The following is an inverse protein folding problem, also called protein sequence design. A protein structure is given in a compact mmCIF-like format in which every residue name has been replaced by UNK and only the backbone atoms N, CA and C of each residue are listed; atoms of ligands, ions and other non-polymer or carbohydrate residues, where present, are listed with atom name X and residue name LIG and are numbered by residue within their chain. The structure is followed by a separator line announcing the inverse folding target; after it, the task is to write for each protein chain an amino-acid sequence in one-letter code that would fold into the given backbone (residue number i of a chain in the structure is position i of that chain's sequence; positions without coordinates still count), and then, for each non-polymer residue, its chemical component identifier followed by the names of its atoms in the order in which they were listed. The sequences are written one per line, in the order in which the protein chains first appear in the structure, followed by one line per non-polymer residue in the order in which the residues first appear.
data_IF_762332351122
#
_entry.id   IF_762332351122
#
_cell.length_a   1.000
_cell.length_b   1.000
_cell.length_c   1.000
_cell.angle_alpha   90.00
_cell.angle_beta   90.00
_cell.angle_gamma   90.00
#
_symmetry.space_group_name_H-M   'P 1'
#
loop_
_entity.id
_entity.type
_entity.pdbx_description
1 polymer ?
#
# COMPACT_ATOMS: atom_id res chain seq x y z
N UNK A 1 21.31 27.36 37.13
CA UNK A 1 20.23 26.94 36.18
C UNK A 1 21.04 26.59 34.76
N UNK A 2 21.50 25.28 34.63
CA UNK A 2 22.07 24.91 33.43
C UNK A 2 20.60 25.07 32.20
N UNK A 3 20.85 25.95 31.40
CA UNK A 3 19.60 26.01 30.21
C UNK A 3 19.53 24.22 29.79
N UNK A 4 18.48 23.73 29.87
CA UNK A 4 18.31 22.79 29.09
C UNK A 4 18.01 23.25 27.41
N UNK A 5 18.93 23.38 26.77
CA UNK A 5 18.41 23.28 25.07
C UNK A 5 18.54 21.98 24.94
N UNK A 6 16.87 21.60 24.91
CA UNK A 6 15.98 20.60 24.69
C UNK A 6 16.75 20.74 22.80
N UNK A 7 17.25 19.36 22.65
CA UNK A 7 17.80 19.48 20.88
C UNK A 7 16.46 18.82 20.47
N UNK A 8 15.86 19.70 19.37
CA UNK A 8 14.96 19.59 18.93
C UNK A 8 15.36 18.71 17.53
N UNK A 9 14.30 17.54 17.34
CA UNK A 9 14.86 16.53 16.25
C UNK A 9 14.43 17.18 15.27
N UNK A 10 15.53 16.99 14.01
CA UNK A 10 15.43 16.99 12.95
C UNK A 10 14.66 16.42 12.27
N UNK A 11 12.91 16.57 11.25
CA UNK A 11 12.18 15.97 11.13
C UNK A 11 12.27 15.65 9.77
N UNK A 12 12.01 14.61 8.78
CA UNK A 12 11.71 14.85 7.51
C UNK A 12 10.26 14.65 7.62
N UNK A 13 9.88 15.18 6.42
CA UNK A 13 8.66 14.90 5.76
C UNK A 13 8.59 14.36 4.26
N UNK A 14 8.48 13.35 3.94
CA UNK A 14 9.16 12.35 2.67
C UNK A 14 7.81 12.46 2.15
N UNK A 15 7.69 12.57 0.48
CA UNK A 15 6.11 12.86 0.00
C UNK A 15 6.47 12.41 -1.15
N UNK A 16 5.96 11.05 -1.79
CA UNK A 16 6.37 10.56 -2.86
C UNK A 16 5.22 11.12 -3.78
N UNK A 17 5.75 11.19 -5.41
CA UNK A 17 4.42 11.58 -6.41
C UNK A 17 4.59 10.75 -7.60
N UNK A 18 3.88 10.75 -8.53
CA UNK A 18 3.79 9.99 -9.85
C UNK A 18 2.17 10.17 -9.90
N UNK A 19 2.58 11.54 -10.94
CA UNK A 19 1.37 12.11 -11.97
C UNK A 19 -0.10 12.59 -10.90
N UNK A 20 0.02 12.70 -9.75
CA UNK A 20 -0.76 13.36 -8.73
C UNK A 20 -0.21 14.78 -8.81
N UNK A 21 0.29 15.89 -9.26
CA UNK A 21 1.02 17.09 -8.99
C UNK A 21 -0.25 17.62 -9.22
N UNK A 22 -1.83 17.85 -9.32
CA UNK A 22 -2.89 18.65 -8.97
C UNK A 22 -3.50 18.27 -7.02
N UNK A 23 -2.67 17.31 -6.79
CA UNK A 23 -2.69 17.35 -4.91
C UNK A 23 -1.49 18.18 -4.37
N UNK A 24 -0.42 17.42 -5.05
CA UNK A 24 1.27 18.46 -4.61
C UNK A 24 1.11 19.99 -4.21
N UNK A 25 0.27 20.57 -5.30
CA UNK A 25 0.30 21.96 -5.56
C UNK A 25 -0.66 22.14 -4.21
N UNK A 26 -1.81 21.56 -4.05
CA UNK A 26 -2.48 22.06 -2.71
C UNK A 26 -1.67 21.79 -1.54
N UNK A 27 -1.17 20.56 -1.39
CA UNK A 27 -0.76 19.95 -0.12
C UNK A 27 0.84 20.67 0.49
N UNK A 28 1.89 20.66 -0.64
CA UNK A 28 3.27 20.93 -0.43
C UNK A 28 3.91 22.25 0.23
N UNK A 29 2.87 23.25 -0.32
CA UNK A 29 2.97 24.87 0.15
C UNK A 29 2.36 25.03 1.48
N UNK A 30 1.27 25.04 1.90
CA UNK A 30 1.14 24.60 2.69
C UNK A 30 1.49 23.76 4.21
N UNK A 31 1.60 22.72 3.98
CA UNK A 31 2.14 21.43 5.14
C UNK A 31 4.02 21.98 5.10
N UNK A 32 4.18 22.79 4.24
CA UNK A 32 5.97 23.23 4.51
C UNK A 32 5.49 24.52 5.62
N UNK A 33 4.86 25.57 5.01
CA UNK A 33 4.20 26.95 6.08
C UNK A 33 3.83 26.54 7.55
N UNK A 34 3.24 25.62 7.39
CA UNK A 34 2.59 25.13 8.63
C UNK A 34 3.45 24.81 9.86
N UNK A 35 4.70 24.81 9.43
CA UNK A 35 5.52 23.63 10.44
C UNK A 35 7.15 24.55 10.22
N UNK A 36 7.11 25.35 9.33
CA UNK A 36 8.55 26.31 9.14
C UNK A 36 8.87 26.82 10.50
N UNK A 37 7.74 27.17 11.55
CA UNK A 37 8.15 27.75 12.60
C UNK A 37 9.11 26.70 13.76
N UNK A 38 9.08 26.19 13.54
CA UNK A 38 9.75 24.53 14.26
C UNK A 38 11.20 24.86 13.60
N UNK A 39 11.40 25.12 12.66
CA UNK A 39 13.18 25.64 12.71
C UNK A 39 13.62 24.20 11.92
N UNK A 40 13.72 23.26 12.55
CA UNK A 40 14.75 22.23 12.22
C UNK A 40 13.72 20.67 11.30
N UNK A 41 12.87 21.44 10.18
CA UNK A 41 12.42 20.18 9.28
C UNK A 41 13.39 20.19 8.19
N UNK A 42 12.88 19.23 7.07
CA UNK A 42 13.14 18.89 5.77
C UNK A 42 11.98 18.57 5.03
N UNK A 43 11.64 18.59 3.96
CA UNK A 43 10.18 18.42 3.21
C UNK A 43 11.59 17.66 2.08
N UNK A 44 11.26 15.86 1.79
CA UNK A 44 11.71 15.11 0.60
C UNK A 44 10.42 14.98 -0.18
N UNK A 45 10.50 15.75 -1.56
CA UNK A 45 9.78 15.48 -2.74
C UNK A 45 10.33 14.47 -3.58
N UNK A 46 10.43 13.19 -4.21
CA UNK A 46 10.39 12.47 -5.07
C UNK A 46 8.94 12.48 -6.17
N UNK A 47 9.80 13.04 -7.16
CA UNK A 47 9.51 12.66 -8.27
C UNK A 47 9.63 11.53 -9.20
N UNK A 48 8.26 10.35 -9.11
CA UNK A 48 9.04 9.07 -9.27
C UNK A 48 8.12 8.65 -10.41
N UNK A 49 9.18 9.76 -11.59
CA UNK A 49 8.76 9.80 -13.00
C UNK A 49 7.26 10.13 -13.17
N UNK A 50 6.98 10.97 -12.84
CA UNK A 50 5.55 11.56 -13.17
C UNK A 50 5.57 12.43 -14.67
N UNK A 51 5.02 12.82 -15.30
CA UNK A 51 4.27 13.29 -16.74
C UNK A 51 3.44 14.46 -16.92
N UNK A 52 3.32 14.67 -16.01
CA UNK A 52 2.28 16.05 -15.34
C UNK A 52 2.85 17.35 -15.11
N UNK A 53 4.19 17.44 -15.48
CA UNK A 53 4.70 18.83 -15.35
C UNK A 53 5.42 19.50 -13.75
N UNK A 54 5.28 18.50 -12.85
CA UNK A 54 5.54 18.57 -11.82
C UNK A 54 7.17 19.06 -11.91
N UNK A 55 8.43 18.98 -12.65
CA UNK A 55 9.35 19.21 -12.29
C UNK A 55 9.63 21.14 -12.72
N UNK A 56 8.95 21.36 -13.83
CA UNK A 56 8.56 22.35 -13.83
C UNK A 56 8.22 23.02 -12.67
N UNK A 57 7.14 22.89 -12.43
CA UNK A 57 6.42 23.41 -11.24
C UNK A 57 7.03 23.41 -10.34
N UNK A 58 7.60 22.29 -9.60
CA UNK A 58 8.75 22.65 -8.33
C UNK A 58 9.91 23.85 -8.47
N UNK A 59 10.01 23.66 -9.56
CA UNK A 59 11.56 24.51 -9.53
C UNK A 59 11.18 26.08 -9.65
N UNK A 60 9.99 26.44 -10.29
CA UNK A 60 9.25 28.15 -10.21
C UNK A 60 8.85 27.97 -9.10
N UNK A 61 8.09 27.82 -8.74
CA UNK A 61 7.22 27.65 -7.47
C UNK A 61 7.88 27.52 -6.42
N UNK A 62 8.82 26.28 -6.50
CA UNK A 62 8.72 25.52 -4.99
C UNK A 62 10.48 26.12 -4.32
N UNK A 63 11.21 27.16 -5.61
CA UNK A 63 12.66 27.42 -5.61
C UNK A 63 13.07 28.19 -4.06
N UNK A 64 12.27 29.04 -3.92
CA UNK A 64 12.60 29.16 -2.23
C UNK A 64 12.99 28.67 -1.18
N UNK A 65 12.52 27.57 -1.40
CA UNK A 65 12.02 26.31 -0.12
C UNK A 65 13.36 25.40 -0.31
N UNK A 66 13.90 25.28 -1.50
CA UNK A 66 14.83 24.97 -2.26
C UNK A 66 15.94 25.34 -2.00
N UNK A 67 15.94 27.00 -2.36
CA UNK A 67 17.82 27.44 -1.69
C UNK A 67 17.74 27.65 -1.07
N UNK A 68 16.36 27.52 0.46
CA UNK A 68 17.11 27.45 1.64
C UNK A 68 16.85 26.26 2.22
N UNK A 69 17.15 25.43 1.76
CA UNK A 69 17.79 23.35 2.12
C UNK A 69 16.64 23.36 3.09
N UNK A 70 15.06 23.74 3.07
CA UNK A 70 13.82 23.21 3.44
C UNK A 70 13.10 22.37 2.82
N UNK A 71 13.12 22.41 1.38
CA UNK A 71 12.74 21.41 0.42
C UNK A 71 13.83 20.87 0.10
N UNK A 72 14.22 19.43 -0.07
CA UNK A 72 15.12 18.68 -1.12
C UNK A 72 14.02 18.27 -1.84
N UNK A 73 14.03 18.29 -3.34
CA UNK A 73 13.68 17.42 -4.34
C UNK A 73 14.34 16.34 -5.13
N UNK A 74 14.13 15.29 -5.42
CA UNK A 74 14.77 14.44 -6.32
C UNK A 74 13.76 13.75 -6.87
N UNK A 75 14.44 12.81 -8.22
CA UNK A 75 13.22 12.81 -9.09
C UNK A 75 14.64 11.18 -9.95
N UNK A 76 13.24 10.66 -10.48
CA UNK A 76 13.93 9.23 -11.31
C UNK A 76 12.76 8.61 -12.42
N UNK A 77 13.55 8.59 -13.59
CA UNK A 77 12.81 7.92 -14.82
C UNK A 77 12.41 6.96 -15.36
N UNK A 78 13.14 6.01 -14.06
CA UNK A 78 13.61 4.37 -14.61
C UNK A 78 11.95 3.53 -13.95
N UNK A 79 11.32 4.07 -13.31
CA UNK A 79 10.13 3.14 -12.76
C UNK A 79 8.62 3.60 -13.42
N UNK A 80 8.60 2.09 -14.39
CA UNK A 80 6.81 2.73 -15.55
C UNK A 80 5.86 2.63 -14.97
N UNK A 81 5.71 1.84 -13.68
CA UNK A 81 4.77 1.70 -12.50
C UNK A 81 4.57 2.94 -11.31
N UNK A 82 3.78 2.96 -10.52
CA UNK A 82 3.98 3.44 -9.26
C UNK A 82 4.42 2.20 -8.63
N UNK A 83 5.46 2.19 -7.56
CA UNK A 83 5.80 0.98 -6.63
C UNK A 83 6.03 1.53 -5.18
N UNK A 84 4.76 1.79 -4.46
CA UNK A 84 4.45 2.30 -3.39
C UNK A 84 5.84 1.74 -2.12
N UNK A 85 5.63 0.83 -1.83
CA UNK A 85 7.09 0.30 -0.95
C UNK A 85 8.43 0.75 -1.27
N UNK A 86 8.89 0.86 -3.01
CA UNK A 86 9.87 1.11 -3.27
C UNK A 86 9.96 2.79 -3.17
N UNK A 87 8.99 2.93 -3.53
CA UNK A 87 9.52 4.28 -3.67
C UNK A 87 8.96 5.47 -2.48
N UNK A 88 8.72 5.02 -1.07
CA UNK A 88 8.31 5.34 -0.12
C UNK A 88 10.16 4.93 0.33
N UNK A 89 10.52 4.01 0.39
CA UNK A 89 11.78 3.69 0.47
C UNK A 89 13.08 4.67 -0.15
N UNK A 90 12.91 4.96 -1.39
CA UNK A 90 13.76 5.88 -2.10
C UNK A 90 13.69 6.89 -1.32
N UNK A 91 12.57 7.91 -1.39
CA UNK A 91 12.19 8.96 -0.41
C UNK A 91 12.89 8.99 0.99
N UNK A 92 12.22 7.99 1.91
CA UNK A 92 13.28 8.00 3.60
C UNK A 92 14.52 7.59 3.27
N UNK A 93 14.89 6.81 2.34
CA UNK A 93 16.06 7.10 2.57
C UNK A 93 17.13 8.21 2.44
N UNK A 94 16.56 9.04 1.27
CA UNK A 94 17.20 10.30 1.00
C UNK A 94 16.79 11.22 2.32
N UNK A 95 16.23 11.31 2.68
CA UNK A 95 16.14 12.14 4.10
C UNK A 95 17.05 12.30 5.55
N UNK A 96 17.17 13.22 5.86
CA UNK A 96 18.02 13.56 6.30
C UNK A 96 18.05 13.60 8.04
N UNK A 97 16.39 13.77 8.43
CA UNK A 97 15.97 13.62 9.75
C UNK A 97 16.64 12.63 10.73
N UNK A 98 16.73 12.80 12.19
CA UNK A 98 16.17 11.67 12.92
C UNK A 98 15.06 10.97 12.46
N UNK A 99 13.97 11.84 12.49
CA UNK A 99 12.53 11.22 12.33
C UNK A 99 12.13 11.48 10.97
N UNK A 100 11.80 10.22 10.10
CA UNK A 100 11.36 10.02 9.26
C UNK A 100 9.33 10.00 9.31
N UNK A 101 9.15 10.60 8.35
CA UNK A 101 7.41 10.74 8.25
C UNK A 101 7.35 10.90 6.61
N UNK A 102 5.95 9.27 6.89
CA UNK A 102 5.35 9.39 5.56
C UNK A 102 4.42 10.39 4.78
N UNK A 103 4.57 11.14 3.94
CA UNK A 103 3.12 12.01 3.63
C UNK A 103 2.87 11.50 2.48
N UNK A 104 1.40 11.50 1.94
CA UNK A 104 1.20 11.24 0.85
C UNK A 104 1.06 12.64 -0.26
N UNK A 105 0.97 12.71 -1.20
CA UNK A 105 0.82 13.74 -2.14
C UNK A 105 -0.32 14.59 -2.06
N UNK A 106 -1.79 14.26 -1.48
CA UNK A 106 -2.77 13.93 -1.34
C UNK A 106 -2.92 14.94 0.15
N UNK A 107 -1.95 14.68 0.99
CA UNK A 107 -2.10 14.89 2.87
C UNK A 107 -1.64 16.12 3.04
N UNK A 108 -2.63 16.55 3.79
CA UNK A 108 -2.77 17.99 4.87
C UNK A 108 -1.65 17.60 5.90
N UNK A 109 -0.61 17.47 6.85
CA UNK A 109 -0.38 17.64 8.06
C UNK A 109 -0.62 18.32 9.15
N UNK A 110 -1.11 19.98 8.95
CA UNK A 110 -1.71 20.58 9.66
C UNK A 110 -0.59 21.30 9.98
N UNK A 111 -0.69 22.50 11.10
CA UNK A 111 0.04 23.50 11.88
C UNK A 111 0.74 23.03 12.88
N UNK A 112 1.73 22.72 13.15
CA UNK A 112 3.20 22.43 14.28
C UNK A 112 3.02 20.99 14.48
N UNK A 113 2.86 20.54 13.70
CA UNK A 113 2.84 18.72 13.31
C UNK A 113 4.31 18.09 13.98
N UNK A 114 5.08 19.14 13.46
CA UNK A 114 6.59 19.00 13.62
C UNK A 114 7.25 19.12 14.91
N UNK A 115 6.06 20.21 15.85
CA UNK A 115 6.32 20.09 17.03
C UNK A 115 5.47 18.79 18.09
N UNK A 116 4.22 18.66 17.69
CA UNK A 116 3.91 17.26 18.33
C UNK A 116 4.41 16.24 17.63
N UNK A 117 5.20 15.80 17.25
CA UNK A 117 6.27 14.49 16.67
C UNK A 117 7.33 14.72 17.48
N UNK A 118 8.16 16.27 17.63
CA UNK A 118 9.31 16.25 18.53
C UNK A 118 9.06 15.88 19.79
N UNK A 119 8.03 16.32 20.68
CA UNK A 119 7.40 16.24 22.22
C UNK A 119 7.06 14.26 22.16
N UNK A 120 6.17 13.99 21.17
CA UNK A 120 5.90 12.57 21.47
C UNK A 120 6.99 12.03 20.99
N UNK A 121 8.09 11.86 20.79
CA UNK A 121 9.76 11.48 20.39
C UNK A 121 10.65 11.75 22.09
N UNK A 122 10.58 12.87 22.63
CA UNK A 122 11.03 13.10 23.33
C UNK A 122 9.98 13.01 24.77
N UNK A 123 9.33 12.70 24.91
CA UNK A 123 8.66 11.98 26.04
C UNK A 123 8.83 10.13 26.11
N UNK A 124 8.90 9.48 24.84
CA UNK A 124 9.26 8.63 24.75
C UNK A 124 10.07 8.20 23.23
N UNK A 125 11.17 7.67 23.55
CA UNK A 125 11.93 7.12 22.78
C UNK A 125 11.27 5.74 22.15
N UNK A 126 10.79 4.83 22.60
CA UNK A 126 10.63 4.29 22.13
C UNK A 126 9.01 3.52 21.65
N UNK A 127 8.85 4.27 20.46
CA UNK A 127 7.39 4.99 20.10
C UNK A 127 7.71 4.88 18.51
N UNK A 128 6.47 4.54 17.70
CA UNK A 128 6.65 5.30 16.52
C UNK A 128 5.18 5.74 16.70
N UNK A 129 5.13 7.11 15.60
CA UNK A 129 3.48 7.24 15.55
C UNK A 129 3.10 6.67 13.85
N UNK A 130 1.72 7.26 14.15
CA UNK A 130 0.76 6.42 13.07
C UNK A 130 -0.62 6.54 13.32
N UNK A 131 -1.53 6.65 11.73
CA UNK A 131 -2.82 6.65 12.21
C UNK A 131 -3.50 5.52 12.92
N UNK A 132 -4.69 6.11 13.55
CA UNK A 132 -5.65 5.01 14.17
C UNK A 132 -6.18 4.09 13.22
N UNK A 133 -6.04 2.77 13.44
CA UNK A 133 -6.69 1.39 12.26
C UNK A 133 -8.21 1.63 12.25
N UNK A 134 -8.77 1.82 13.44
CA UNK A 134 -10.01 1.97 13.62
C UNK A 134 -10.95 3.13 13.08
N UNK A 135 -9.96 3.73 13.47
CA UNK A 135 -10.73 5.35 13.47
C UNK A 135 -10.02 6.54 12.54
N UNK A 136 -9.42 6.40 11.89
CA UNK A 136 -8.55 6.84 10.68
C UNK A 136 -9.17 6.88 9.19
N UNK A 137 -9.88 7.67 8.72
CA UNK A 137 -9.93 7.77 7.27
C UNK A 137 -9.29 7.18 6.35
N UNK A 138 -9.43 6.50 5.26
CA UNK A 138 -8.57 5.86 4.14
C UNK A 138 -7.31 6.13 3.95
N UNK A 139 -7.67 7.61 3.94
CA UNK A 139 -6.21 8.42 3.50
C UNK A 139 -5.10 8.56 4.12
N UNK A 140 -5.19 8.93 5.70
CA UNK A 140 -4.26 9.07 6.86
C UNK A 140 -3.31 7.92 7.21
N UNK A 141 -3.98 6.54 6.86
CA UNK A 141 -3.20 5.70 7.05
C UNK A 141 -1.65 5.43 6.76
N UNK A 142 -1.45 5.57 5.70
CA UNK A 142 -0.23 5.64 5.53
C UNK A 142 0.91 6.31 6.15
N UNK A 143 0.69 7.80 7.16
CA UNK A 143 1.01 8.35 7.95
C UNK A 143 1.61 7.75 8.79
N UNK A 144 3.28 7.67 8.44
CA UNK A 144 3.93 7.06 10.13
C UNK A 144 5.22 7.98 10.48
N UNK A 145 4.91 7.89 11.66
CA UNK A 145 6.62 8.61 12.44
C UNK A 145 7.07 7.35 12.83
N UNK A 146 8.51 7.61 12.34
CA UNK A 146 9.86 6.26 12.64
C UNK A 146 10.90 7.27 13.47
N UNK A 147 11.64 6.70 13.84
CA UNK A 147 13.16 6.87 13.84
C UNK A 147 13.84 6.50 12.53
N UNK A 148 14.78 7.32 11.68
CA UNK A 148 15.32 7.23 10.84
C UNK A 148 16.35 6.25 11.25
N UNK A 149 16.82 5.78 12.47
CA UNK A 149 17.62 4.60 12.65
C UNK A 149 16.40 3.14 12.43
N UNK A 150 15.51 3.18 13.31
CA UNK A 150 14.34 2.29 13.25
C UNK A 150 14.15 1.72 11.49
N UNK A 151 13.76 2.78 10.51
CA UNK A 151 13.75 3.02 9.17
C UNK A 151 15.00 1.89 8.84
N UNK A 152 15.92 2.31 8.76
CA UNK A 152 17.49 1.62 8.42
C UNK A 152 17.12 0.28 8.91
N UNK A 153 17.38 -0.33 10.18
CA UNK A 153 17.11 -1.31 10.88
C UNK A 153 16.07 -2.38 10.01
N UNK A 154 15.13 -1.38 9.75
CA UNK A 154 14.03 -2.46 9.08
C UNK A 154 14.34 -2.55 7.75
N UNK A 155 15.53 -2.09 7.28
CA UNK A 155 15.52 -1.82 5.73
C UNK A 155 14.45 -1.42 4.72
N UNK A 156 13.71 -0.56 5.01
CA UNK A 156 12.86 0.01 4.54
C UNK A 156 11.65 -1.16 4.54
N UNK A 157 10.35 -0.47 3.85
CA UNK A 157 8.96 -1.03 3.55
C UNK A 157 9.12 -2.00 2.49
N UNK A 158 8.67 -3.18 2.92
CA UNK A 158 8.63 -4.74 1.81
C UNK A 158 8.36 -4.30 0.08
N UNK A 159 9.48 -4.46 -0.36
CA UNK A 159 10.05 -4.18 -1.76
C UNK A 159 9.41 -5.56 -2.95
N UNK A 160 9.13 -6.49 -2.47
CA UNK A 160 8.50 -7.09 -2.65
C UNK A 160 6.49 -6.98 -2.87
N UNK A 161 6.43 -6.34 -1.91
CA UNK A 161 5.04 -6.35 -2.26
C UNK A 161 4.48 -5.61 -3.84
N UNK A 162 3.23 -5.73 -4.46
CA UNK A 162 3.05 -5.50 -5.63
C UNK A 162 1.96 -5.00 -5.39
N UNK A 163 1.77 -3.59 -6.37
CA UNK A 163 0.44 -3.02 -6.44
C UNK A 163 -0.05 -2.69 -5.34
N UNK A 164 -0.98 -2.26 -4.81
CA UNK A 164 -1.77 -1.48 -3.84
C UNK A 164 -2.38 -2.42 -2.36
N UNK A 165 -1.50 -1.44 -1.29
CA UNK A 165 -1.90 -1.79 0.12
C UNK A 165 -1.38 -2.36 0.51
N UNK A 166 -1.15 -2.48 2.14
CA UNK A 166 -0.77 -3.42 2.73
C UNK A 166 0.69 -3.05 3.42
N UNK A 167 1.71 -2.06 2.61
CA UNK A 167 3.26 -2.09 3.11
C UNK A 167 2.77 -0.91 4.09
N UNK A 168 1.85 -0.51 4.65
CA UNK A 168 1.89 0.02 5.51
C UNK A 168 2.00 -0.48 7.09
N UNK A 169 0.68 -1.65 6.79
CA UNK A 169 0.39 -2.61 8.01
C UNK A 169 1.74 -3.38 8.07
N UNK A 170 2.55 -3.45 7.13
CA UNK A 170 3.49 -4.55 7.35
C UNK A 170 5.09 -3.61 7.90
N UNK A 171 5.12 -2.38 7.52
CA UNK A 171 6.36 -1.71 8.29
C UNK A 171 5.85 -1.77 9.60
N UNK A 172 4.66 -1.73 9.70
CA UNK A 172 3.85 -1.23 11.32
C UNK A 172 4.41 -2.57 12.61
N UNK A 173 3.82 -3.55 11.76
CA UNK A 173 4.22 -4.96 12.52
C UNK A 173 5.25 -5.10 12.81
N UNK A 174 6.20 -4.86 11.59
CA UNK A 174 8.17 -4.98 11.99
C UNK A 174 8.52 -3.82 12.96
N UNK A 175 8.13 -2.72 13.53
CA UNK A 175 7.93 -1.53 14.02
C UNK A 175 7.65 -2.26 15.45
N UNK A 176 6.73 -2.80 15.70
CA UNK A 176 6.15 -3.43 16.83
C UNK A 176 7.08 -4.47 17.62
N UNK A 177 7.36 -5.58 16.19
CA UNK A 177 8.05 -6.65 16.17
C UNK A 177 9.94 -6.00 16.83
N UNK A 178 10.33 -5.13 17.22
CA UNK A 178 11.38 -4.23 17.27
C UNK A 178 11.09 -3.47 18.80
N UNK A 179 9.76 -3.85 19.04
CA UNK A 179 8.93 -3.53 20.36
C UNK A 179 8.94 -1.99 20.59
N UNK A 180 8.74 -1.38 18.96
CA UNK A 180 8.29 0.06 19.70
C UNK A 180 6.76 0.05 19.73
N UNK A 181 6.52 0.65 20.22
CA UNK A 181 4.86 1.24 21.01
C UNK A 181 3.97 1.91 19.79
N UNK A 182 2.76 1.60 19.35
CA UNK A 182 2.08 2.72 18.54
C UNK A 182 2.18 3.84 19.53
N UNK A 183 2.18 5.57 18.99
CA UNK A 183 1.19 6.50 19.74
C UNK A 183 0.60 6.93 18.33
N UNK A 184 -0.69 6.80 18.75
CA UNK A 184 -1.93 7.18 17.40
C UNK A 184 -1.89 8.60 17.76
N UNK A 185 -1.96 9.18 16.49
CA UNK A 185 -1.64 10.53 15.79
C UNK A 185 -3.06 10.99 16.12
N UNK A 186 -3.12 12.38 16.44
CA UNK A 186 -4.35 13.15 15.99
C UNK A 186 -4.60 13.55 15.36
N UNK A 187 -6.08 13.12 15.03
CA UNK A 187 -7.04 13.57 13.81
C UNK A 187 -6.65 14.61 13.40
N UNK A 188 -6.45 15.79 13.97
CA UNK A 188 -6.04 17.33 13.44
C UNK A 188 -4.87 17.15 12.76
N UNK A 189 -4.24 16.60 12.16
CA UNK A 189 -3.16 16.23 11.28
C UNK A 189 -3.05 15.35 10.42
N UNK A 190 -4.19 14.40 10.08
CA UNK A 190 -4.97 13.03 9.47
C UNK A 190 -5.72 13.60 8.13
N UNK A 191 -5.95 14.90 7.96
CA UNK A 191 -6.76 15.80 6.96
C UNK A 191 -6.22 15.40 5.59
N UNK A 192 -7.02 14.84 4.83
CA UNK A 192 -6.65 14.12 2.97
C UNK A 192 -7.81 14.47 2.18
N UNK A 193 -7.27 15.34 0.97
CA UNK A 193 -8.04 15.62 0.00
C UNK A 193 -8.98 14.42 -0.46
N UNK A 194 -10.20 14.25 -0.70
CA UNK A 194 -11.01 13.27 -1.25
C UNK A 194 -10.70 12.99 -3.04
N UNK A 195 -11.09 11.64 -3.02
CA UNK A 195 -10.52 11.64 -4.89
C UNK A 195 -10.92 10.07 -5.03
N UNK A 196 -11.60 9.78 -5.67
CA UNK A 196 -12.04 8.30 -6.53
C UNK A 196 -10.73 7.24 -6.53
N UNK A 197 -11.58 5.52 -5.79
CA UNK A 197 -10.28 4.95 -5.34
C UNK A 197 -9.92 4.24 -6.68
N UNK A 198 -10.45 4.80 -7.84
CA UNK A 198 -10.05 4.53 -9.60
C UNK A 198 -8.76 5.04 -9.09
N UNK A 199 -8.19 6.25 -9.02
CA UNK A 199 -7.14 7.16 -9.26
C UNK A 199 -6.26 6.12 -8.25
N UNK A 200 -6.17 5.76 -7.65
CA UNK A 200 -5.10 4.95 -6.54
C UNK A 200 -4.62 3.75 -7.48
N UNK A 201 -5.02 3.01 -8.53
CA UNK A 201 -4.92 2.13 -8.97
C UNK A 201 -4.18 2.67 -10.52
N UNK A 202 -4.80 3.92 -10.46
CA UNK A 202 -4.30 4.43 -12.26
C UNK A 202 -2.66 4.21 -12.55
N UNK A 203 -1.86 4.37 -11.77
CA UNK A 203 -0.57 4.12 -12.06
C UNK A 203 0.27 2.60 -11.68
N UNK A 204 -0.53 1.63 -11.27
CA UNK A 204 -0.50 0.62 -10.33
C UNK A 204 0.20 -0.38 -11.45
N UNK A 205 0.96 -1.35 -11.42
CA UNK A 205 1.26 -2.39 -12.42
C UNK A 205 -0.19 -3.16 -12.68
N UNK A 206 -0.53 -3.73 -11.84
CA UNK A 206 -1.77 -5.08 -11.67
C UNK A 206 -2.80 -4.41 -12.60
N UNK A 207 -3.39 -3.43 -12.92
CA UNK A 207 -4.15 -2.17 -13.97
C UNK A 207 -3.99 -2.56 -15.17
N UNK A 208 -2.50 -2.45 -15.49
CA UNK A 208 -1.98 -2.53 -16.48
C UNK A 208 -1.63 -3.89 -17.28
N UNK A 209 -1.50 -4.92 -16.55
CA UNK A 209 -1.24 -6.42 -16.68
C UNK A 209 -2.41 -7.45 -16.04
N UNK A 210 -3.41 -7.17 -15.79
CA UNK A 210 -4.21 -7.81 -15.57
C UNK A 210 -5.34 -7.41 -16.84
N UNK A 211 -5.36 -8.28 -17.74
CA UNK A 211 -6.71 -8.27 -19.14
C UNK A 211 -7.66 -8.72 -19.00
N UNK A 212 -7.37 -9.86 -18.38
CA UNK A 212 -9.66 -10.42 -18.10
C UNK A 212 -9.31 -10.78 -16.63
N UNK A 213 -10.83 -10.52 -16.02
CA UNK A 213 -11.16 -11.17 -15.08
C UNK A 213 -12.09 -11.91 -15.56
N UNK A 214 -12.42 -13.28 -14.55
CA UNK A 214 -13.03 -14.22 -14.85
C UNK A 214 -13.77 -14.66 -13.32
N UNK A 215 -15.24 -14.77 -12.84
CA UNK A 215 -15.63 -14.93 -11.83
C UNK A 215 -16.72 -16.74 -12.00
N UNK A 216 -16.73 -17.39 -10.86
CA UNK A 216 -17.51 -18.40 -10.99
C UNK A 216 -17.86 -18.71 -9.66
N UNK A 217 -19.70 -18.83 -10.06
CA UNK A 217 -20.06 -18.71 -8.36
C UNK A 217 -20.12 -20.54 -8.03
N UNK A 218 -19.51 -20.78 -7.10
CA UNK A 218 -19.54 -22.06 -6.48
C UNK A 218 -20.42 -22.22 -5.44
N UNK A 219 -20.58 -21.47 -4.29
CA UNK A 219 -22.05 -21.45 -3.51
C UNK A 219 -22.16 -20.28 -2.63
N UNK A 220 -23.16 -19.80 -1.89
CA UNK A 220 -23.62 -19.08 -1.66
C UNK A 220 -22.08 -17.85 -0.61
N UNK A 221 -21.41 -18.72 -0.10
CA UNK A 221 -20.08 -18.03 0.54
C UNK A 221 -18.97 -17.94 -0.25
N UNK A 222 -18.32 -18.65 -1.41
CA UNK A 222 -17.37 -18.90 -2.45
C UNK A 222 -17.85 -18.57 -3.72
N UNK A 223 -16.51 -17.86 -4.35
CA UNK A 223 -16.92 -17.26 -5.50
C UNK A 223 -15.37 -17.72 -6.23
N UNK A 224 -14.95 -18.79 -7.13
CA UNK A 224 -13.61 -18.87 -8.13
C UNK A 224 -13.56 -17.53 -9.00
N UNK A 225 -12.44 -17.26 -8.31
CA UNK A 225 -11.78 -16.08 -9.55
C UNK A 225 -10.68 -16.49 -10.41
N UNK A 226 -10.66 -16.05 -11.77
CA UNK A 226 -9.63 -16.37 -12.60
C UNK A 226 -9.26 -14.79 -13.34
N UNK A 227 -7.66 -14.61 -12.99
CA UNK A 227 -7.17 -13.33 -13.50
C UNK A 227 -6.12 -13.78 -14.87
N UNK A 228 -6.38 -13.35 -16.10
CA UNK A 228 -5.66 -13.65 -17.22
C UNK A 228 -4.90 -12.22 -17.10
N UNK A 229 -3.06 -12.59 -17.32
CA UNK A 229 -2.54 -11.60 -17.37
C UNK A 229 -1.70 -11.27 -19.04
N UNK A 230 -1.58 -10.00 -18.98
CA UNK A 230 -0.65 -10.08 -20.56
C UNK A 230 0.29 -11.06 -20.98
N UNK A 231 1.14 -11.05 -20.19
CA UNK A 231 2.40 -11.89 -20.44
C UNK A 231 2.14 -13.52 -20.36
N UNK A 232 0.69 -14.01 -20.75
CA UNK A 232 0.23 -15.41 -20.71
C UNK A 232 -0.10 -16.11 -19.55
N UNK A 233 0.35 -15.29 -18.15
CA UNK A 233 0.39 -15.80 -17.29
C UNK A 233 -1.47 -15.78 -16.23
N UNK A 234 -1.49 -17.21 -15.45
CA UNK A 234 -2.62 -16.97 -14.77
C UNK A 234 -2.74 -17.01 -13.41
N UNK A 235 -3.71 -16.17 -12.79
CA UNK A 235 -4.02 -17.08 -11.59
C UNK A 235 -5.42 -16.99 -10.86
N UNK A 236 -5.76 -18.28 -10.56
CA UNK A 236 -7.02 -19.13 -10.35
C UNK A 236 -7.25 -19.34 -8.70
N UNK A 237 -8.31 -19.23 -8.12
CA UNK A 237 -8.40 -19.04 -6.50
C UNK A 237 -9.98 -19.12 -5.93
N UNK A 238 -10.09 -19.54 -4.87
CA UNK A 238 -11.23 -19.60 -4.47
C UNK A 238 -11.59 -18.43 -3.46
N UNK A 239 -12.47 -17.08 -3.39
CA UNK A 239 -12.86 -15.96 -2.66
C UNK A 239 -13.92 -16.45 -1.68
N UNK A 240 -13.62 -16.86 -0.05
CA UNK A 240 -14.63 -16.59 0.81
C UNK A 240 -14.91 -15.58 1.35
N UNK A 241 -16.28 -15.62 1.89
CA UNK A 241 -17.09 -14.65 2.37
C UNK A 241 -16.90 -15.08 3.45
N UNK A 242 -16.39 -14.48 4.82
CA UNK A 242 -16.47 -14.94 6.17
C UNK A 242 -17.80 -15.02 7.11
N UNK A 243 -18.02 -13.71 6.52
CA UNK A 243 -19.60 -13.52 7.36
C UNK A 243 -20.82 -14.42 6.64
N UNK A 244 -20.41 -15.39 5.78
CA UNK A 244 -21.21 -16.17 5.09
C UNK A 244 -20.60 -17.16 5.55
N UNK A 245 -19.32 -17.86 5.13
CA UNK A 245 -19.07 -19.20 5.86
C UNK A 245 -19.02 -19.34 7.05
N UNK A 246 -19.16 -18.56 8.16
CA UNK A 246 -19.42 -18.52 9.11
C UNK A 246 -20.80 -19.06 9.82
N UNK A 247 -21.72 -18.49 9.37
CA UNK A 247 -23.40 -18.65 9.15
C UNK A 247 -23.98 -20.40 8.56
N UNK A 248 -22.63 -21.18 8.42
CA UNK A 248 -22.64 -22.32 8.07
C UNK A 248 -22.34 -23.48 9.19
N UNK A 249 -21.32 -23.21 10.14
CA UNK A 249 -21.16 -23.66 11.27
C UNK A 249 -22.18 -23.42 12.45
N UNK A 250 -22.51 -24.66 13.32
CA UNK A 250 -23.76 -24.57 14.25
C UNK A 250 -22.49 -23.71 15.58
N UNK A 251 -21.01 -23.83 15.44
CA UNK A 251 -20.50 -23.16 16.53
C UNK A 251 -21.06 -21.88 16.59
N UNK A 252 -21.19 -21.00 15.98
CA UNK A 252 -21.58 -19.55 15.52
C UNK A 252 -23.48 -19.22 15.64
N UNK A 253 -23.68 -20.11 16.48
CA UNK A 253 -25.04 -19.92 17.00
C UNK A 253 -25.21 -19.03 18.15
N UNK A 254 -24.26 -19.23 18.82
CA UNK A 254 -23.89 -18.59 20.16
C UNK A 254 -23.22 -16.83 19.59
N UNK A 255 -24.12 -15.87 19.95
CA UNK A 255 -23.41 -14.66 20.59
C UNK A 255 -21.64 -14.28 20.43
N UNK A 256 -21.37 -15.19 21.35
CA UNK A 256 -19.82 -14.96 21.49
C UNK A 256 -19.18 -15.45 20.96
N UNK A 257 -19.78 -16.46 20.22
CA UNK A 257 -18.69 -16.91 18.79
C UNK A 257 -18.57 -16.14 17.62
N UNK A 258 -19.82 -15.19 17.49
CA UNK A 258 -19.65 -14.37 15.97
C UNK A 258 -19.19 -13.02 16.05
N UNK A 259 -18.77 -12.53 17.96
CA UNK A 259 -18.21 -11.41 17.82
C UNK A 259 -16.83 -11.06 18.01
N UNK A 260 -16.27 -12.10 17.13
CA UNK A 260 -14.56 -12.28 16.95
C UNK A 260 -14.28 -11.36 15.68
N UNK A 261 -14.50 -9.93 15.72
CA UNK A 261 -13.70 -8.62 15.38
C UNK A 261 -13.05 -8.40 16.79
N UNK A 262 -12.37 -9.45 16.98
CA UNK A 262 -11.48 -9.20 18.01
C UNK A 262 -10.38 -9.03 17.40
N UNK A 263 -9.74 -7.52 16.95
CA UNK A 263 -8.85 -7.15 16.41
C UNK A 263 -7.56 -7.51 17.39
N UNK A 264 -6.75 -8.12 16.79
CA UNK A 264 -5.03 -8.20 17.67
C UNK A 264 -4.33 -7.29 16.99
N UNK A 265 -3.43 -6.66 17.90
CA UNK A 265 -2.32 -5.58 16.97
C UNK A 265 -2.83 -5.02 15.71
N UNK A 266 -4.04 -4.67 15.96
CA UNK A 266 -4.50 -3.80 15.20
C UNK A 266 -5.19 -4.00 13.62
N UNK A 267 -4.83 -5.56 13.69
CA UNK A 267 -6.14 -5.87 12.19
C UNK A 267 -6.94 -6.85 12.79
N UNK A 268 -7.95 -6.69 12.10
CA UNK A 268 -9.55 -7.42 11.87
C UNK A 268 -9.24 -8.88 11.99
N UNK A 269 -9.87 -10.10 12.96
CA UNK A 269 -9.01 -11.20 12.92
C UNK A 269 -9.37 -11.72 11.81
N UNK A 270 -10.50 -11.51 11.17
CA UNK A 270 -10.95 -12.04 10.01
C UNK A 270 -11.54 -10.77 8.76
N UNK A 271 -10.79 -10.60 7.81
CA UNK A 271 -11.07 -9.52 6.88
C UNK A 271 -12.59 -10.25 5.80
N UNK A 272 -13.40 -9.76 5.76
CA UNK A 272 -14.18 -10.09 4.92
C UNK A 272 -14.45 -11.18 3.98
N UNK A 273 -13.44 -10.93 3.28
CA UNK A 273 -12.98 -12.07 2.10
C UNK A 273 -11.36 -12.16 3.02
N UNK A 274 -11.35 -13.51 2.39
CA UNK A 274 -10.28 -14.35 2.30
C UNK A 274 -10.27 -15.21 0.46
N UNK A 275 -8.96 -15.41 0.49
CA UNK A 275 -8.47 -16.52 -0.58
C UNK A 275 -8.22 -17.89 0.42
N UNK A 276 -9.08 -18.72 -0.35
CA UNK A 276 -8.58 -19.93 0.03
C UNK A 276 -7.45 -20.90 0.48
N UNK A 277 -7.12 -21.15 1.52
CA UNK A 277 -5.74 -21.58 1.58
C UNK A 277 -4.68 -20.52 1.59
N UNK A 278 -4.88 -18.89 1.40
CA UNK A 278 -4.11 -18.28 1.30
C UNK A 278 -3.29 -18.60 -0.23
N UNK A 279 -3.81 -19.09 -0.85
CA UNK A 279 -2.85 -19.53 -1.89
C UNK A 279 -3.50 -19.53 -3.49
N UNK A 280 -2.58 -19.11 -4.73
CA UNK A 280 -3.38 -19.07 -5.60
C UNK A 280 -3.08 -19.91 -6.84
N UNK A 281 -3.98 -20.94 -7.60
CA UNK A 281 -3.11 -21.68 -8.62
C UNK A 281 -2.44 -20.98 -9.91
N UNK A 282 -1.60 -21.19 -10.24
CA UNK A 282 -0.57 -20.12 -11.42
C UNK A 282 -0.64 -21.03 -12.23
N UNK A 283 0.02 -20.51 -13.31
CA UNK A 283 0.31 -21.48 -14.78
C UNK A 283 0.31 -20.60 -15.72
N UNK A 284 0.65 -20.92 -16.98
CA UNK A 284 0.00 -20.48 -18.06
C UNK A 284 -1.10 -20.69 -18.77
N UNK A 285 -1.45 -19.87 -19.81
CA UNK A 285 -2.63 -19.89 -20.59
C UNK A 285 -2.56 -19.64 -22.15
N UNK A 286 -3.05 -20.72 -22.77
CA UNK A 286 -3.29 -20.06 -24.58
C UNK A 286 -4.49 -20.17 -24.75
N UNK A 287 -4.52 -19.18 -25.90
CA UNK A 287 -6.45 -19.25 -26.14
C UNK A 287 -6.26 -19.55 -27.63
N UNK A 288 -7.13 -19.89 -27.96
CA UNK A 288 -7.33 -20.34 -29.51
C UNK A 288 -8.57 -20.24 -29.92
N UNK A 289 -9.15 -20.25 -31.49
CA UNK A 289 -10.90 -20.35 -31.80
C UNK A 289 -11.40 -21.22 -30.79
N UNK A 290 -10.98 -22.22 -30.28
CA UNK A 290 -11.92 -23.44 -30.01
C UNK A 290 -12.21 -22.83 -28.43
N UNK A 291 -11.34 -22.13 -27.47
CA UNK A 291 -11.42 -21.35 -26.17
C UNK A 291 -10.39 -21.30 -25.50
N UNK A 292 -10.00 -20.97 -23.96
CA UNK A 292 -8.89 -21.24 -23.07
C UNK A 292 -8.29 -22.47 -23.03
N UNK A 293 -7.08 -22.55 -22.67
CA UNK A 293 -6.41 -23.85 -22.26
C UNK A 293 -5.50 -23.14 -21.00
N UNK A 294 -5.48 -23.50 -19.72
CA UNK A 294 -4.89 -23.77 -18.49
C UNK A 294 -3.77 -24.47 -18.25
N UNK A 295 -2.71 -24.06 -18.20
CA UNK A 295 -1.90 -24.85 -17.71
C UNK A 295 -1.06 -24.75 -16.38
N UNK A 296 -1.80 -25.78 -15.27
CA UNK A 296 -1.35 -24.86 -14.17
C UNK A 296 0.35 -25.26 -13.78
N UNK A 297 1.37 -24.65 -12.69
CA UNK A 297 2.45 -25.41 -12.26
C UNK A 297 2.36 -26.39 -11.59
N UNK A 298 1.28 -27.10 -11.39
CA UNK A 298 0.92 -28.64 -10.09
C UNK A 298 -0.98 -28.75 -10.75
N UNK A 299 -0.62 -30.01 -11.46
CA UNK A 299 -2.53 -30.24 -11.72
C UNK A 299 -2.45 -30.57 -13.15
N UNK A 300 -3.85 -30.92 -12.94
CA UNK A 300 -3.99 -31.13 -14.69
C UNK A 300 -4.79 -29.95 -15.24
N UNK A 301 -4.22 -30.24 -15.97
CA UNK A 301 -4.74 -29.07 -17.37
C UNK A 301 -5.92 -28.84 -17.61
N UNK A 302 -6.83 -27.62 -17.67
CA UNK A 302 -8.06 -27.50 -17.84
C UNK A 302 -8.18 -27.02 -18.81
N UNK A 303 -9.56 -27.12 -19.67
CA UNK A 303 -9.84 -26.73 -21.19
C UNK A 303 -11.55 -26.20 -20.84
N UNK A 304 -11.56 -24.70 -21.14
CA UNK A 304 -12.18 -23.89 -21.01
C UNK A 304 -13.27 -23.59 -22.41
N UNK A 305 -14.31 -24.24 -22.86
CA UNK A 305 -14.40 -23.77 -24.49
C UNK A 305 -15.27 -22.59 -24.14
N UNK A 306 -15.39 -21.39 -24.93
CA UNK A 306 -16.00 -20.32 -25.10
C UNK A 306 -17.28 -20.50 -26.13
N UNK A 307 -18.26 -19.98 -24.67
CA UNK A 307 -19.48 -19.78 -25.58
C UNK A 307 -20.24 -18.83 -25.09
N UNK A 308 -19.98 -17.46 -25.85
CA UNK A 308 -20.22 -16.14 -26.11
C UNK A 308 -18.94 -15.75 -25.12
N UNK A 309 -20.33 -15.44 -24.06
CA UNK A 309 -19.48 -14.32 -22.87
C UNK A 309 -18.83 -15.20 -21.98
N UNK A 310 -19.03 -16.50 -22.06
CA UNK A 310 -18.60 -17.76 -20.61
C UNK A 310 -17.98 -18.54 -21.41
N UNK A 311 -17.33 -19.14 -20.58
CA UNK A 311 -16.50 -20.14 -20.43
C UNK A 311 -16.53 -21.36 -19.79
N UNK A 312 -16.81 -22.38 -20.49
CA UNK A 312 -17.58 -23.77 -19.84
C UNK A 312 -16.38 -24.77 -19.61
N UNK A 313 -16.15 -25.39 -18.77
CA UNK A 313 -15.37 -26.72 -18.55
C UNK A 313 -16.25 -27.42 -19.46
N UNK A 314 -15.56 -28.80 -20.06
CA UNK A 314 -16.38 -29.61 -21.09
C UNK A 314 -16.78 -31.04 -20.02
N UNK A 315 -16.00 -31.04 -18.65
CA UNK A 315 -15.54 -32.18 -17.57
C UNK A 315 -17.43 -32.23 -17.35
N UNK A 316 -17.51 -33.06 -17.33
CA UNK A 316 -19.50 -33.38 -16.83
C UNK A 316 -19.73 -33.01 -15.45
N UNK A 317 -20.40 -31.94 -15.50
CA UNK A 317 -20.96 -31.35 -13.91
C UNK A 317 -21.83 -29.74 -14.28
N UNK A 318 -22.91 -29.61 -13.74
CA UNK A 318 -23.53 -28.35 -13.58
C UNK A 318 -22.89 -27.76 -12.76
N UNK A 319 -22.22 -26.93 -13.28
CA UNK A 319 -21.72 -25.34 -12.68
C UNK A 319 -20.18 -24.67 -12.81
N UNK A 320 -19.19 -25.58 -13.97
CA UNK A 320 -18.09 -24.78 -14.62
C UNK A 320 -18.18 -23.38 -15.40
N UNK A 321 -19.26 -22.99 -15.34
CA UNK A 321 -19.40 -21.56 -15.52
C UNK A 321 -18.44 -20.34 -15.29
N UNK A 322 -17.46 -19.74 -16.40
CA UNK A 322 -16.48 -18.48 -15.74
C UNK A 322 -17.24 -17.59 -16.60
N UNK A 323 -17.93 -16.43 -15.99
CA UNK A 323 -18.35 -14.89 -16.48
C UNK A 323 -17.16 -14.38 -16.38
N UNK A 324 -16.80 -13.87 -17.68
CA UNK A 324 -16.12 -12.46 -17.42
C UNK A 324 -17.12 -11.04 -17.16
N UNK A 325 -16.02 -10.32 -16.56
CA UNK A 325 -16.10 -9.36 -15.76
C UNK A 325 -15.96 -7.88 -16.90
N UNK A 326 -17.18 -7.32 -17.17
CA UNK A 326 -17.27 -6.15 -18.46
C UNK A 326 -17.07 -4.81 -17.77
N UNK A 327 -18.02 -4.66 -16.38
CA UNK A 327 -18.26 -3.73 -15.43
C UNK A 327 -16.58 -3.07 -15.16
N UNK A 328 -16.40 -1.62 -15.79
CA UNK A 328 -15.42 -1.10 -15.71
C UNK A 328 -15.26 -1.22 -13.90
N UNK A 329 -16.13 -0.45 -13.07
CA UNK A 329 -15.97 -0.50 -11.88
C UNK A 329 -15.99 -1.88 -10.96
N UNK A 330 -15.99 -2.65 -10.88
CA UNK A 330 -16.19 -4.32 -10.87
C UNK A 330 -14.73 -4.43 -11.12
N UNK A 331 -14.15 -4.23 -12.40
CA UNK A 331 -13.12 -4.53 -12.93
C UNK A 331 -11.87 -4.49 -11.92
N UNK A 332 -11.93 -3.18 -11.75
CA UNK A 332 -10.61 -2.36 -10.93
C UNK A 332 -11.16 -2.34 -9.31
N UNK A 333 -12.15 -2.90 -8.85
CA UNK A 333 -12.48 -3.45 -7.47
C UNK A 333 -11.90 -4.51 -7.44
N UNK A 334 -11.67 -5.13 -8.15
CA UNK A 334 -11.16 -6.66 -7.95
C UNK A 334 -9.76 -6.66 -8.84
N UNK A 335 -9.34 -5.55 -9.41
CA UNK A 335 -7.76 -5.47 -9.21
C UNK A 335 -7.39 -5.05 -8.11
N UNK A 336 -7.94 -4.25 -7.82
CA UNK A 336 -7.50 -3.70 -6.22
C UNK A 336 -7.11 -4.98 -4.98
N UNK A 337 -8.68 -5.61 -4.72
CA UNK A 337 -8.50 -6.71 -4.18
C UNK A 337 -7.55 -7.73 -4.63
N UNK A 338 -7.20 -8.08 -5.64
CA UNK A 338 -6.09 -9.00 -6.01
C UNK A 338 -4.83 -8.48 -5.55
N UNK A 339 -4.56 -6.55 -5.73
CA UNK A 339 -2.99 -6.77 -4.88
C UNK A 339 -3.54 -6.40 -3.24
N UNK A 340 -4.40 -5.92 -2.87
CA UNK A 340 -4.82 -6.20 -1.53
C UNK A 340 -4.62 -7.67 -1.22
N UNK A 341 -5.34 -8.58 -1.25
CA UNK A 341 -5.20 -10.13 -1.04
C UNK A 341 -3.55 -10.41 -0.72
N UNK A 342 -3.08 -10.67 -1.88
CA UNK A 342 -1.41 -10.78 -2.00
C UNK A 342 -0.77 -10.39 -0.84
N UNK A 343 -0.54 -8.78 -1.17
CA UNK A 343 0.20 -8.50 0.09
C UNK A 343 -0.56 -8.63 1.59
N UNK A 344 -1.67 -8.70 1.85
CA UNK A 344 -2.09 -9.42 3.33
C UNK A 344 -1.53 -10.47 3.39
N UNK A 345 -1.70 -12.29 2.70
CA UNK A 345 -1.10 -12.94 2.71
C UNK A 345 0.26 -12.96 3.08
N UNK A 346 0.91 -11.88 2.44
CA UNK A 346 2.81 -11.70 2.44
C UNK A 346 2.96 -10.91 4.08
N UNK A 347 2.33 -9.94 4.51
CA UNK A 347 2.02 -9.55 5.82
C UNK A 347 1.56 -10.09 6.80
N UNK A 348 0.95 -11.37 7.06
CA UNK A 348 0.46 -12.39 7.41
C UNK A 348 1.78 -13.45 7.65
N UNK A 349 2.25 -13.81 6.57
CA UNK A 349 3.40 -14.58 6.46
C UNK A 349 4.76 -13.77 7.45
N UNK A 350 4.68 -12.31 6.80
CA UNK A 350 6.38 -11.77 6.95
C UNK A 350 6.09 -11.57 8.79
N UNK A 351 4.90 -11.81 9.40
CA UNK A 351 4.39 -11.44 10.84
C UNK A 351 4.79 -13.07 11.92
N UNK A 352 3.71 -13.55 11.35
CA UNK A 352 4.05 -15.33 11.59
C UNK A 352 5.71 -15.74 11.29
N UNK A 353 6.34 -15.10 10.36
CA UNK A 353 7.83 -15.83 10.77
C UNK A 353 8.64 -14.54 10.93
N UNK A 354 8.08 -13.53 11.81
CA UNK A 354 8.81 -12.43 12.59
C UNK A 354 9.88 -11.84 11.94
N UNK A 355 9.86 -11.48 10.57
CA UNK A 355 10.70 -11.45 9.36
C UNK A 355 10.78 -9.57 9.71
N UNK A 356 12.08 -9.38 10.23
CA UNK A 356 12.13 -8.28 10.44
C UNK A 356 12.49 -6.75 9.00
N UNK A 357 13.33 -7.72 8.06
CA UNK A 357 13.84 -7.00 7.04
C UNK A 357 13.78 -7.81 5.87
N UNK A 358 12.69 -7.54 4.67
CA UNK A 358 12.25 -8.24 3.85
C UNK A 358 13.30 -8.17 2.81
N UNK A 359 14.00 -6.82 2.62
CA UNK A 359 14.75 -6.82 1.55
C UNK A 359 16.29 -7.23 1.64
N UNK A 360 16.47 -7.99 2.44
CA UNK A 360 17.26 -9.05 2.24
C UNK A 360 19.05 -7.85 2.06
N UNK A 361 19.03 -6.77 2.47
CA UNK A 361 20.46 -5.74 2.76
C UNK A 361 19.77 -4.73 1.17
N UNK A 362 18.85 -4.65 0.39
CA UNK A 362 18.52 -4.40 -0.63
C UNK A 362 17.62 -3.41 -1.07
N UNK A 363 17.48 -2.15 -0.69
CA UNK A 363 15.96 -1.65 -0.55
C UNK A 363 16.03 0.00 -1.19
N UNK A 364 15.56 0.44 -1.93
CA UNK A 364 15.03 1.80 -2.34
C UNK A 364 16.46 2.07 -3.08
N UNK A 365 16.80 1.00 -4.03
CA UNK A 365 17.59 1.49 -5.38
C UNK A 365 17.15 1.80 -6.22
N UNK A 366 17.91 3.11 -6.63
CA UNK A 366 17.24 3.80 -8.30
C UNK A 366 18.26 4.80 -8.27
N UNK A 367 18.88 4.86 -9.56
CA UNK A 367 18.82 6.13 -10.15
C UNK A 367 18.84 6.90 -9.83
N UNK A 368 19.17 7.73 -9.30
CA UNK A 368 18.68 9.46 -8.83
C UNK A 368 19.13 10.29 -9.53
N UNK A 369 18.85 11.66 -10.07
CA UNK A 369 19.35 13.03 -10.34
C UNK A 369 19.04 13.85 -8.90
N UNK A 370 20.09 14.37 -8.30
CA UNK A 370 19.71 15.19 -7.63
C UNK A 370 19.97 16.64 -8.57
N UNK A 371 18.90 17.48 -7.68
CA UNK A 371 19.63 19.40 -7.92
C UNK A 371 20.80 19.74 -7.27
N UNK A 372 21.80 19.71 -7.78
CA UNK A 372 23.38 20.15 -7.01
C UNK A 372 22.58 21.88 -7.36
N UNK A 373 22.84 22.27 -6.34
CA UNK A 373 22.43 24.02 -6.85
C UNK A 373 24.15 24.57 -7.23
#
# INVERSE_FOLDING_TARGET
MKSLKTEKYKISFCTVCMNRLSFLKQTLPKNIEDNLSYGNVEFVVLNYNSKDGMDEWIRREMKDYMDSGVLKYIWTRKPKYFLMSHSKNVAHKNASGDIVCNVDADNFIGRGFAEYINTSFLENANVYMAGDILTSDKGGFGRICMTKSDFVKLQGYDENMKGYGFEDHDMRNRLELLGRKVKIINKAHLTTLEHDDILRLENEPNTHHIKEIYFKNIDHATTGLLYLLDDQTFFKGNIVVNALYNSLSIDNLFKENRNQEIVRNGMPREYRNRLENDEWTTGEYSRNNKGLKLFPKQGKQTVLVENGRMFQSPEKGRNEIYHKVWDNDLFMDLVMFFSQINNRIKTKKNLEGKVLTPNKGSFGYVTLNQHYL
#
